data_IF_090558215661
#
_entry.id   IF_090558215661
#
_cell.length_a   1.000
_cell.length_b   1.000
_cell.length_c   1.000
_cell.angle_alpha   90.00
_cell.angle_beta   90.00
_cell.angle_gamma   90.00
#
_symmetry.space_group_name_H-M   'P 1'
#
loop_
_entity.id
_entity.type
_entity.pdbx_description
1 polymer ?
#
# COMPACT_ATOMS: atom_id res chain seq x y z
N UNK A 1 -23.72 3.47 20.29
CA UNK A 1 -23.65 3.50 19.01
C UNK A 1 -21.91 2.46 18.31
N UNK A 2 -22.04 1.27 18.61
CA UNK A 2 -20.78 0.22 18.69
C UNK A 2 -20.33 0.87 17.00
N UNK A 3 -19.10 1.74 16.97
CA UNK A 3 -18.38 1.66 16.08
C UNK A 3 -17.21 0.06 16.09
N UNK A 4 -17.53 -0.78 15.42
CA UNK A 4 -16.99 -1.89 15.58
C UNK A 4 -16.35 -1.99 14.07
N UNK A 5 -15.01 -1.25 13.98
CA UNK A 5 -14.20 -1.11 13.18
C UNK A 5 -13.57 -2.07 13.68
N UNK A 6 -13.52 -3.81 12.17
CA UNK A 6 -13.51 -4.42 12.23
C UNK A 6 -11.32 -4.19 12.15
N UNK A 7 -10.81 -3.56 13.08
CA UNK A 7 -9.32 -3.85 12.88
C UNK A 7 -8.47 -4.98 13.03
N UNK A 8 -7.92 -5.43 11.68
CA UNK A 8 -7.60 -6.42 11.66
C UNK A 8 -6.40 -6.80 13.04
N UNK A 9 -6.21 -7.65 13.67
CA UNK A 9 -5.35 -7.69 14.81
C UNK A 9 -3.79 -8.53 14.30
N UNK A 10 -3.89 -9.04 13.15
CA UNK A 10 -3.27 -9.93 13.03
C UNK A 10 -3.25 -10.47 11.02
N UNK A 11 -2.24 -10.64 10.48
CA UNK A 11 -2.32 -10.95 9.11
C UNK A 11 -3.43 -12.08 8.79
N UNK A 12 -3.78 -13.28 9.43
CA UNK A 12 -4.24 -13.74 9.18
C UNK A 12 -6.09 -13.24 9.00
N UNK A 13 -6.40 -12.25 9.71
CA UNK A 13 -7.55 -11.70 9.68
C UNK A 13 -7.48 -11.09 8.26
N UNK A 14 -6.61 -10.30 7.82
CA UNK A 14 -6.62 -9.80 6.20
C UNK A 14 -7.01 -10.59 5.48
N UNK A 15 -6.61 -12.17 5.25
CA UNK A 15 -6.73 -12.82 4.62
C UNK A 15 -8.36 -13.43 4.45
N UNK A 16 -8.55 -13.57 5.66
CA UNK A 16 -10.19 -14.28 5.56
C UNK A 16 -11.34 -12.69 5.29
N UNK A 17 -10.89 -11.29 5.22
CA UNK A 17 -11.08 -10.58 4.81
C UNK A 17 -11.68 -9.94 3.25
N UNK A 18 -10.13 -10.22 2.90
CA UNK A 18 -10.22 -10.42 1.27
C UNK A 18 -11.04 -11.12 0.74
N UNK A 19 -10.68 -12.54 1.37
CA UNK A 19 -11.59 -13.96 0.47
C UNK A 19 -12.96 -14.03 0.01
N UNK A 20 -13.51 -13.17 1.68
CA UNK A 20 -15.29 -12.78 1.33
C UNK A 20 -15.50 -11.69 0.44
N UNK A 21 -14.69 -10.79 0.03
CA UNK A 21 -15.65 -9.55 -0.02
C UNK A 21 -15.04 -9.30 -1.84
N UNK A 22 -13.99 -9.57 -2.52
CA UNK A 22 -13.45 -8.86 -3.35
C UNK A 22 -13.99 -9.30 -4.74
N UNK A 23 -15.36 -9.95 -4.93
CA UNK A 23 -15.96 -10.58 -6.08
C UNK A 23 -16.11 -9.12 -7.32
N UNK A 24 -15.84 -8.05 -6.57
CA UNK A 24 -16.03 -6.89 -6.78
C UNK A 24 -15.20 -5.91 -8.24
N UNK A 25 -13.88 -6.50 -8.65
CA UNK A 25 -13.26 -6.22 -9.65
C UNK A 25 -12.78 -7.32 -10.60
N UNK A 26 -13.79 -6.38 -11.74
CA UNK A 26 -13.46 -7.19 -12.97
C UNK A 26 -12.38 -6.94 -13.66
N UNK A 27 -11.21 -6.34 -12.97
CA UNK A 27 -9.60 -6.12 -13.70
C UNK A 27 -9.15 -7.41 -13.19
N UNK A 28 -8.96 -8.20 -14.55
CA UNK A 28 -7.82 -9.04 -14.53
C UNK A 28 -6.36 -9.00 -14.09
N UNK A 29 -5.90 -7.87 -14.02
CA UNK A 29 -4.62 -7.80 -13.58
C UNK A 29 -4.17 -7.44 -12.10
N UNK A 30 -5.58 -7.33 -11.17
CA UNK A 30 -5.78 -7.28 -9.76
C UNK A 30 -5.78 -8.67 -8.71
N UNK A 31 -4.75 -9.28 -9.16
CA UNK A 31 -4.55 -10.94 -8.61
C UNK A 31 -4.61 -10.95 -6.85
N UNK A 32 -5.77 -10.12 -6.29
CA UNK A 32 -6.12 -10.90 -4.90
C UNK A 32 -5.27 -12.37 -4.68
N UNK A 33 -3.58 -12.38 -4.71
CA UNK A 33 -3.36 -13.78 -4.10
C UNK A 33 -3.58 -13.94 -2.77
N UNK A 34 -4.42 -14.50 -2.28
CA UNK A 34 -4.47 -15.07 -1.21
C UNK A 34 -3.54 -16.53 -0.85
N UNK A 35 -2.21 -16.66 -0.44
CA UNK A 35 -1.62 -17.48 -0.23
C UNK A 35 -1.99 -18.78 0.44
N UNK A 36 -2.49 -19.73 -0.26
CA UNK A 36 -2.66 -21.25 0.36
C UNK A 36 -1.18 -21.79 1.05
N UNK A 37 -0.22 -21.12 0.83
CA UNK A 37 1.05 -21.27 1.40
C UNK A 37 1.42 -20.78 2.80
N UNK A 38 2.01 -21.45 3.46
CA UNK A 38 2.65 -21.37 4.81
C UNK A 38 3.27 -19.90 5.04
N UNK A 39 2.89 -19.09 6.24
CA UNK A 39 3.07 -17.75 6.16
C UNK A 39 5.39 -17.79 6.06
N UNK A 40 6.06 -19.17 6.21
CA UNK A 40 6.90 -18.99 5.75
C UNK A 40 7.72 -18.84 4.38
N UNK A 41 6.66 -19.39 3.85
CA UNK A 41 6.99 -19.42 2.45
C UNK A 41 6.59 -18.09 1.71
N UNK A 42 6.23 -17.12 2.14
CA UNK A 42 5.58 -15.86 1.55
C UNK A 42 6.76 -15.14 2.03
N UNK A 43 7.37 -15.08 2.68
CA UNK A 43 8.63 -14.44 4.24
C UNK A 43 9.87 -14.51 2.93
N UNK A 44 9.60 -15.83 2.81
CA UNK A 44 11.63 -16.22 2.00
C UNK A 44 11.38 -15.79 0.25
N UNK A 45 9.68 -15.21 -0.37
CA UNK A 45 9.27 -14.73 -1.62
C UNK A 45 9.81 -13.14 -1.38
N UNK A 46 9.86 -12.51 -0.42
CA UNK A 46 9.67 -11.29 -0.11
C UNK A 46 11.45 -10.80 0.04
N UNK A 47 12.53 -11.70 0.40
CA UNK A 47 13.67 -11.29 0.67
C UNK A 47 14.44 -10.74 -0.59
N UNK A 48 15.03 -9.37 0.04
CA UNK A 48 15.74 -8.65 -1.57
C UNK A 48 14.65 -8.03 -2.34
N UNK A 49 13.17 -8.11 -2.12
CA UNK A 49 12.26 -7.35 -3.27
C UNK A 49 12.28 -6.01 -2.73
N UNK A 50 11.64 -5.48 -3.63
CA UNK A 50 11.61 -4.02 -3.56
C UNK A 50 9.77 -4.06 -3.33
N UNK A 51 9.53 -3.54 -2.14
CA UNK A 51 8.38 -3.28 -2.04
C UNK A 51 7.73 -1.93 -2.26
N UNK A 52 6.97 -1.22 -2.83
CA UNK A 52 5.95 0.22 -2.56
C UNK A 52 4.72 -0.15 -1.97
N UNK A 53 4.60 1.09 -0.73
CA UNK A 53 3.39 0.79 0.27
C UNK A 53 3.10 2.34 0.03
N UNK A 54 1.77 1.94 -0.58
CA UNK A 54 1.26 3.11 -0.36
C UNK A 54 0.02 3.24 1.02
N UNK A 55 0.35 4.94 1.76
CA UNK A 55 -0.46 4.59 2.67
C UNK A 55 -1.50 6.04 2.55
N UNK A 56 -2.71 5.52 2.49
CA UNK A 56 -3.88 7.14 2.71
C UNK A 56 -4.46 7.47 3.68
N UNK A 57 -5.06 8.20 3.84
CA UNK A 57 -5.73 9.43 4.67
C UNK A 57 -6.81 8.48 5.37
N UNK A 58 -6.70 7.80 6.76
CA UNK A 58 -7.23 7.24 7.67
C UNK A 58 -6.96 6.73 8.57
N UNK A 59 -7.54 7.01 9.64
CA UNK A 59 -7.26 6.52 11.38
C UNK A 59 -5.96 5.55 11.12
N UNK A 60 -6.52 4.34 10.29
CA UNK A 60 -5.78 3.07 10.26
C UNK A 60 -4.13 3.60 9.69
N UNK A 61 -3.93 4.35 9.52
CA UNK A 61 -2.46 5.36 8.39
C UNK A 61 -1.36 4.63 9.63
N UNK A 62 -1.76 4.85 11.30
CA UNK A 62 -0.85 4.63 11.84
C UNK A 62 0.08 3.00 11.44
N UNK A 63 -1.24 1.96 11.44
CA UNK A 63 -0.58 0.96 11.40
C UNK A 63 0.38 0.18 10.27
N UNK A 64 0.35 1.55 9.50
CA UNK A 64 1.61 1.02 8.10
C UNK A 64 2.49 1.69 8.73
N UNK A 65 3.55 2.08 9.93
CA UNK A 65 4.34 2.09 10.61
C UNK A 65 5.11 0.72 10.61
N UNK A 66 4.16 0.32 11.85
CA UNK A 66 4.48 -1.89 11.98
C UNK A 66 4.48 -2.32 10.73
N UNK A 67 4.13 -2.21 9.56
CA UNK A 67 3.88 -2.71 8.77
C UNK A 67 5.07 -2.41 7.57
N UNK A 68 5.57 -1.35 7.50
CA UNK A 68 6.89 -1.24 6.70
C UNK A 68 8.02 -1.73 7.65
N UNK A 69 8.34 -1.62 9.23
CA UNK A 69 8.73 -2.27 10.09
C UNK A 69 9.47 -3.68 10.09
N UNK A 70 7.97 -3.93 9.74
CA UNK A 70 8.10 -5.70 9.43
C UNK A 70 8.23 -6.05 8.30
N UNK A 71 7.91 -4.91 7.23
CA UNK A 71 8.71 -5.66 5.97
C UNK A 71 10.11 -5.60 5.92
N UNK A 72 10.67 -4.34 6.40
CA UNK A 72 11.89 -3.81 6.68
C UNK A 72 12.78 -5.14 7.33
N UNK A 73 12.03 -5.65 8.26
CA UNK A 73 13.01 -6.71 9.18
C UNK A 73 12.64 -8.01 8.42
N UNK A 74 11.93 -8.46 6.87
CA UNK A 74 11.91 -9.54 6.22
C UNK A 74 13.17 -9.14 5.15
N UNK A 75 13.91 -8.35 5.05
CA UNK A 75 14.86 -7.61 4.41
C UNK A 75 14.44 -7.71 2.90
N UNK A 76 13.26 -6.78 3.00
CA UNK A 76 12.63 -5.79 1.77
C UNK A 76 13.28 -4.69 1.91
N UNK A 77 13.47 -4.50 0.49
CA UNK A 77 13.55 -2.42 0.27
C UNK A 77 12.36 -2.54 0.17
N UNK A 78 12.28 -1.15 1.03
CA UNK A 78 11.06 -0.69 1.32
C UNK A 78 10.63 0.72 0.85
N UNK A 79 9.86 1.15 -0.44
CA UNK A 79 9.88 2.50 -0.92
C UNK A 79 8.14 2.73 -0.52
N UNK A 80 8.25 4.16 0.58
CA UNK A 80 7.31 4.49 0.93
C UNK A 80 6.76 5.70 0.07
N UNK A 81 4.66 5.83 0.13
CA UNK A 81 4.14 7.12 -0.76
C UNK A 81 3.33 7.18 -0.20
N UNK A 82 3.05 8.33 0.81
CA UNK A 82 1.80 8.75 1.43
C UNK A 82 0.95 9.91 0.21
N UNK A 83 -0.54 9.42 0.66
CA UNK A 83 -1.39 10.69 0.05
C UNK A 83 -1.33 11.75 0.84
N UNK A 84 -1.40 12.77 0.06
CA UNK A 84 -1.21 13.97 0.90
C UNK A 84 -2.43 14.14 2.46
N UNK A 85 -3.97 13.67 2.25
CA UNK A 85 -4.80 13.52 3.11
C UNK A 85 -3.94 12.45 4.43
N UNK A 86 -2.93 11.38 3.81
CA UNK A 86 -2.13 10.39 4.95
C UNK A 86 -1.17 11.01 6.28
N UNK A 87 -0.95 12.43 5.02
CA UNK A 87 0.26 13.31 6.01
C UNK A 87 -0.40 13.87 7.60
N UNK A 88 -1.39 13.84 7.03
CA UNK A 88 -2.44 14.51 8.39
C UNK A 88 -2.63 13.39 9.69
N UNK A 89 -2.27 11.74 9.04
CA UNK A 89 -2.18 11.14 10.16
C UNK A 89 -1.35 10.60 10.92
N UNK A 90 -0.01 10.79 10.11
CA UNK A 90 1.04 9.99 10.06
C UNK A 90 2.13 11.25 9.48
N UNK A 91 3.59 11.48 9.95
CA UNK A 91 4.41 11.98 8.88
C UNK A 91 5.13 11.76 8.22
N UNK A 92 5.85 12.13 7.06
CA UNK A 92 6.76 11.11 6.26
C UNK A 92 7.90 10.44 6.77
N UNK A 93 8.66 11.70 7.60
CA UNK A 93 9.74 11.09 8.62
C UNK A 93 9.60 10.25 9.56
N UNK A 94 8.69 9.82 9.56
CA UNK A 94 8.04 8.23 10.71
C UNK A 94 8.75 6.98 9.55
N UNK A 95 8.22 7.63 8.42
CA UNK A 95 8.32 6.02 7.07
C UNK A 95 10.37 6.10 6.73
N UNK A 96 10.59 7.30 6.94
CA UNK A 96 12.17 7.80 6.34
C UNK A 96 12.90 6.85 7.95
N UNK A 97 12.72 7.31 8.59
CA UNK A 97 13.48 6.53 9.90
C UNK A 97 13.35 5.01 9.77
N UNK A 98 12.17 4.35 9.43
CA UNK A 98 12.27 3.35 9.79
C UNK A 98 12.56 2.28 8.43
N UNK A 99 12.53 2.67 7.06
CA UNK A 99 12.64 2.13 6.20
C UNK A 99 14.37 2.46 5.67
N UNK A 100 14.93 3.37 5.79
CA UNK A 100 15.67 4.21 5.32
C UNK A 100 16.01 4.98 4.02
N UNK A 101 14.73 4.84 3.21
CA UNK A 101 14.36 5.67 2.23
C UNK A 101 13.49 6.68 2.05
N UNK A 102 13.81 7.95 1.36
CA UNK A 102 12.92 9.41 1.33
C UNK A 102 11.44 8.63 1.30
N UNK A 103 10.55 9.54 2.03
CA UNK A 103 9.02 8.86 2.07
C UNK A 103 8.23 10.02 0.59
N UNK A 104 7.93 9.67 -0.05
CA UNK A 104 7.23 10.69 -1.03
C UNK A 104 5.95 11.12 -0.92
N UNK A 105 5.38 11.93 -1.26
CA UNK A 105 4.14 12.34 -1.31
C UNK A 105 3.56 13.23 -2.37
N UNK A 106 4.23 14.53 -3.08
CA UNK A 106 4.00 14.97 -4.34
C UNK A 106 4.73 14.89 -5.31
N UNK A 107 4.08 14.72 -6.66
CA UNK A 107 4.44 14.17 -7.97
C UNK A 107 5.38 15.11 -8.55
N UNK A 108 5.11 16.62 -7.52
CA UNK A 108 6.13 17.81 -8.53
C UNK A 108 7.40 18.07 -7.53
N UNK A 109 7.86 17.58 -6.10
CA UNK A 109 8.42 18.51 -5.74
C UNK A 109 9.86 17.91 -6.08
N UNK A 110 10.15 19.68 -6.30
CA UNK A 110 11.74 20.03 -7.09
C UNK A 110 13.02 19.31 -6.78
N UNK A 111 12.77 18.39 -5.80
CA UNK A 111 14.13 17.94 -5.35
C UNK A 111 14.69 16.93 -5.87
N UNK A 112 14.18 16.68 -6.45
CA UNK A 112 14.13 14.92 -7.21
C UNK A 112 14.95 15.41 -8.60
N UNK A 113 15.95 14.33 -8.49
CA UNK A 113 17.01 14.32 -9.78
C UNK A 113 16.27 14.79 -10.99
N UNK A 114 16.48 15.03 -12.14
CA UNK A 114 15.73 14.89 -13.60
C UNK A 114 15.18 13.30 -14.03
N UNK A 115 14.93 12.85 -13.13
CA UNK A 115 14.30 11.17 -13.55
C UNK A 115 12.93 11.53 -13.42
N UNK A 116 12.08 11.10 -14.17
CA UNK A 116 10.71 10.76 -13.72
C UNK A 116 10.63 9.51 -12.98
N UNK A 117 10.55 10.00 -11.40
CA UNK A 117 10.25 9.42 -10.34
C UNK A 117 9.51 8.15 -10.13
N UNK A 118 7.97 8.34 -10.41
CA UNK A 118 7.14 7.60 -10.66
C UNK A 118 7.40 6.39 -11.52
N UNK A 119 7.45 7.01 -12.29
CA UNK A 119 8.45 5.64 -13.39
C UNK A 119 9.54 5.06 -13.39
N UNK A 120 10.41 5.46 -12.72
CA UNK A 120 11.57 4.72 -12.13
C UNK A 120 11.00 4.08 -10.85
N UNK A 121 9.91 4.29 -10.55
CA UNK A 121 9.80 3.55 -8.84
C UNK A 121 9.26 2.53 -9.18
N UNK A 122 8.23 2.60 -10.77
CA UNK A 122 7.14 1.69 -10.74
C UNK A 122 8.05 0.22 -11.48
N UNK A 123 9.61 0.85 -12.41
CA UNK A 123 9.94 -0.54 -12.47
C UNK A 123 10.73 -1.39 -11.95
N UNK A 124 11.33 -0.62 -10.43
CA UNK A 124 12.04 -1.26 -9.65
C UNK A 124 11.00 -2.01 -8.66
N UNK A 125 9.78 -1.63 -8.98
CA UNK A 125 8.83 -1.86 -7.78
C UNK A 125 8.39 -4.02 -8.40
N UNK A 126 8.85 -4.70 -7.19
CA UNK A 126 8.34 -6.01 -7.35
C UNK A 126 6.77 -6.14 -7.03
N UNK A 127 6.37 -5.28 -5.84
CA UNK A 127 5.12 -5.65 -5.13
C UNK A 127 4.62 -4.38 -4.93
N UNK A 128 3.28 -4.36 -5.30
CA UNK A 128 2.92 -2.62 -4.57
C UNK A 128 2.00 -3.42 -3.12
N UNK A 129 1.95 -2.71 -2.38
CA UNK A 129 0.62 -2.86 -1.30
C UNK A 129 0.39 -1.51 -0.78
N UNK A 130 -1.53 -1.52 -0.92
CA UNK A 130 -2.00 -0.12 -0.65
C UNK A 130 -2.88 -0.26 0.48
N UNK A 131 -2.03 0.21 1.96
CA UNK A 131 -2.46 -0.39 3.39
C UNK A 131 -1.95 0.90 4.34
N UNK A 132 -3.16 1.88 4.52
CA UNK A 132 -4.54 1.31 4.42
C UNK A 132 -5.11 1.91 2.97
N UNK A 133 -6.11 1.42 2.23
CA UNK A 133 -6.45 1.95 0.98
C UNK A 133 -7.90 2.46 1.49
N UNK A 134 -8.07 3.86 1.19
CA UNK A 134 -9.16 4.48 1.76
C UNK A 134 -10.54 4.29 0.27
N UNK A 135 -11.68 4.31 0.52
CA UNK A 135 -12.86 4.31 -0.49
C UNK A 135 -12.10 5.04 -1.64
N UNK A 136 -11.73 6.17 -1.40
CA UNK A 136 -11.53 7.23 -2.48
C UNK A 136 -10.16 6.80 -3.32
N UNK A 137 -9.19 6.34 -2.63
CA UNK A 137 -8.75 5.37 -3.28
C UNK A 137 -8.88 4.20 -4.17
N UNK A 138 -9.43 3.17 -3.37
CA UNK A 138 -9.78 2.70 -4.35
C UNK A 138 -10.73 2.46 -5.60
N UNK A 139 -11.74 3.35 -5.34
CA UNK A 139 -12.41 4.38 -6.46
C UNK A 139 -11.67 4.28 -7.25
N UNK A 140 -10.25 5.51 -7.21
CA UNK A 140 -9.44 6.05 -8.10
C UNK A 140 -8.74 4.75 -8.78
N UNK A 141 -8.12 3.96 -7.98
CA UNK A 141 -7.60 2.45 -9.05
C UNK A 141 -8.29 1.59 -9.66
N UNK A 142 -9.41 1.76 -9.04
CA UNK A 142 -10.56 0.86 -9.94
C UNK A 142 -11.29 1.38 -11.30
N UNK A 143 -11.28 3.18 -11.34
CA UNK A 143 -11.45 3.97 -12.31
C UNK A 143 -10.37 4.27 -13.56
N UNK A 144 -8.92 4.08 -13.01
CA UNK A 144 -8.17 3.90 -13.73
C UNK A 144 -7.27 5.74 -13.58
N UNK A 145 -7.99 6.46 -12.32
CA UNK A 145 -7.89 7.32 -12.13
C UNK A 145 -6.03 7.85 -11.12
N UNK A 146 -5.47 8.66 -12.21
CA UNK A 146 -3.79 9.11 -11.91
C UNK A 146 -3.49 10.64 -11.49
N UNK A 147 -4.51 11.34 -10.71
CA UNK A 147 -4.03 12.23 -9.89
C UNK A 147 -3.42 13.04 -9.02
N UNK A 148 -2.80 11.71 -8.32
CA UNK A 148 -1.88 11.97 -7.46
C UNK A 148 -0.65 11.27 -7.70
N UNK A 149 0.76 11.35 -6.44
CA UNK A 149 1.71 9.96 -6.61
C UNK A 149 1.75 8.74 -6.85
N UNK A 150 0.91 8.36 -5.56
CA UNK A 150 0.25 7.25 -5.13
C UNK A 150 -0.08 6.64 -6.66
N UNK A 151 -1.57 6.67 -7.01
CA UNK A 151 -2.20 6.06 -7.83
C UNK A 151 -1.43 6.40 -9.62
N UNK A 152 -0.81 7.59 -9.72
CA UNK A 152 -0.06 7.64 -10.88
C UNK A 152 1.12 6.53 -10.98
N UNK A 153 1.77 5.97 -9.98
CA UNK A 153 3.38 5.16 -9.62
C UNK A 153 2.26 3.65 -9.45
N UNK A 154 0.37 3.58 -8.85
CA UNK A 154 0.46 2.71 -9.07
C UNK A 154 0.01 1.92 -10.49
N UNK A 155 -0.24 2.93 -10.97
CA UNK A 155 -1.05 2.67 -12.62
C UNK A 155 0.27 2.76 -13.53
N UNK A 156 1.41 2.53 -13.36
CA UNK A 156 2.49 2.70 -14.14
C UNK A 156 3.35 1.17 -13.74
N UNK A 157 2.74 0.78 -12.67
CA UNK A 157 3.35 -0.49 -12.15
C UNK A 157 2.74 -1.85 -12.29
N UNK A 158 3.83 -2.74 -13.11
CA UNK A 158 3.17 -3.93 -13.86
C UNK A 158 3.02 -5.48 -13.01
N UNK A 159 3.62 -4.86 -11.88
CA UNK A 159 3.57 -6.20 -10.81
C UNK A 159 1.85 -6.48 -9.84
N UNK A 160 2.94 -7.28 -9.10
CA UNK A 160 1.34 -7.59 -8.28
C UNK A 160 0.82 -6.71 -7.54
N UNK A 161 -0.26 -6.09 -7.23
CA UNK A 161 -0.96 -5.40 -6.49
C UNK A 161 -1.64 -5.97 -5.39
N UNK A 162 -1.42 -5.52 -4.02
CA UNK A 162 -1.96 -5.66 -3.03
C UNK A 162 -3.09 -4.59 -2.39
N UNK A 163 -4.21 -4.67 -2.05
CA UNK A 163 -5.08 -3.68 -1.67
C UNK A 163 -5.66 -3.92 -0.49
N UNK A 164 -5.34 -3.06 0.52
CA UNK A 164 -6.13 -3.61 2.07
C UNK A 164 -6.97 -2.15 2.36
N UNK A 165 -8.62 -2.47 2.10
CA UNK A 165 -9.40 -1.34 2.11
C UNK A 165 -9.25 -1.28 3.97
N UNK A 166 -9.83 -0.11 4.21
CA UNK A 166 -9.79 0.35 5.46
C UNK A 166 -10.92 1.63 5.58
N UNK A 167 -12.47 1.42 5.98
CA UNK A 167 -13.21 2.58 5.63
C UNK A 167 -13.96 2.35 6.90
N UNK A 168 -14.91 3.17 7.07
CA UNK A 168 -16.09 3.34 7.84
C UNK A 168 -17.20 1.57 6.68
N UNK A 169 -17.65 0.86 8.21
CA UNK A 169 -18.85 -0.28 7.44
C UNK A 169 -19.76 0.21 7.08
N UNK A 170 -20.24 1.12 6.94
CA UNK A 170 -21.15 1.69 6.58
C UNK A 170 -20.75 2.45 4.59
N UNK A 171 -19.57 2.06 4.73
CA UNK A 171 -19.19 2.82 3.38
C UNK A 171 -19.35 1.40 2.32
N UNK A 172 -19.12 0.61 2.81
CA UNK A 172 -18.94 -0.95 2.45
C UNK A 172 -20.00 -1.56 1.33
#
# INVERSE_FOLDING_TARGET
MDCKAKIFQNFADVDQFLYNRLNLCHNPDIKILLPSRKKEDFIIMLKGKTVLLGVTGGIAAYKAAALASALVKQHCSVEVILTEHATKFIAPLTFEQLTGNRCMVDTFDRNFSHQVEHISLAHRTDLVMVAPATANVCAKLAHGLADDMLTTTVLACSCLKLIAPAMNTGMY
#
